data_IF_425582505671
#
_entry.id   IF_425582505671
#
_cell.length_a   1.000
_cell.length_b   1.000
_cell.length_c   1.000
_cell.angle_alpha   90.00
_cell.angle_beta   90.00
_cell.angle_gamma   90.00
#
_symmetry.space_group_name_H-M   'P 1'
#
loop_
_entity.id
_entity.type
_entity.pdbx_description
1 polymer ?
#
# COMPACT_ATOMS: atom_id res chain seq x y z
N UNK A 1 0.19 17.08 -12.58
CA UNK A 1 0.10 15.77 -12.49
C UNK A 1 -0.27 15.03 -10.94
N UNK A 2 -1.66 14.06 -11.47
CA UNK A 2 -2.23 13.38 -10.09
C UNK A 2 -1.05 12.61 -10.09
N UNK A 3 -1.50 12.54 -8.81
CA UNK A 3 0.06 11.49 -8.06
C UNK A 3 -0.54 10.18 -8.68
N UNK A 4 0.56 9.46 -8.99
CA UNK A 4 0.02 7.68 -9.20
C UNK A 4 0.17 6.99 -8.09
N UNK A 5 -1.09 6.40 -8.37
CA UNK A 5 -1.78 5.73 -6.53
C UNK A 5 -1.41 4.06 -7.45
N UNK A 6 -0.63 3.21 -6.45
CA UNK A 6 -0.14 2.55 -7.08
C UNK A 6 -1.12 1.00 -6.42
N UNK A 7 -1.73 1.57 -5.14
CA UNK A 7 -2.43 0.69 -4.82
C UNK A 7 -4.54 0.99 -5.09
N UNK A 8 -5.33 -0.13 -5.48
CA UNK A 8 -6.49 -0.15 -5.20
C UNK A 8 -7.25 -1.07 -4.07
N UNK A 9 -8.25 -0.42 -3.50
CA UNK A 9 -8.87 -1.18 -2.48
C UNK A 9 -10.69 -0.56 -3.11
N UNK A 10 -11.06 -2.02 -2.89
CA UNK A 10 -12.64 -2.29 -3.22
C UNK A 10 -13.19 -2.08 -2.14
N UNK A 11 -14.68 -0.86 -2.02
CA UNK A 11 -15.43 -1.34 -0.78
C UNK A 11 -16.92 -1.34 -1.50
N UNK A 12 -17.75 -2.25 -0.56
CA UNK A 12 -18.91 -2.26 -1.21
C UNK A 12 -20.29 -2.24 -0.03
N UNK A 13 -21.01 -2.04 -0.34
CA UNK A 13 -22.45 -2.43 0.84
C UNK A 13 -22.73 -3.37 0.65
N UNK A 14 -22.84 -4.28 1.54
CA UNK A 14 -23.60 -6.15 1.71
C UNK A 14 -25.35 -5.50 1.77
N UNK A 15 -26.11 -4.97 1.93
CA UNK A 15 -27.21 -5.19 1.77
C UNK A 15 -27.71 -3.88 0.87
N UNK A 16 -26.97 -3.14 0.10
CA UNK A 16 -27.34 -2.20 -0.68
C UNK A 16 -27.14 -3.16 -2.35
N UNK A 17 -28.70 -2.36 -3.24
CA UNK A 17 -28.35 -3.13 -4.08
C UNK A 17 -27.86 -2.01 -5.13
N UNK A 18 -28.02 -0.76 -4.78
CA UNK A 18 -27.30 0.37 -5.79
C UNK A 18 -25.72 1.05 -4.98
N UNK A 19 -25.14 -0.19 -5.60
CA UNK A 19 -23.61 0.49 -4.96
C UNK A 19 -23.37 1.80 -5.25
N UNK A 20 -23.52 2.44 -6.62
CA UNK A 20 -23.19 3.73 -6.90
C UNK A 20 -24.11 4.49 -5.74
N UNK A 21 -25.14 4.36 -5.46
CA UNK A 21 -25.41 5.33 -4.22
C UNK A 21 -24.72 5.59 -3.10
N UNK A 22 -24.47 3.89 -2.57
CA UNK A 22 -23.71 3.95 -1.55
C UNK A 22 -22.04 4.63 -2.02
N UNK A 23 -21.68 4.54 -3.05
CA UNK A 23 -20.21 4.74 -2.94
C UNK A 23 -20.25 6.50 -3.34
N UNK A 24 -21.20 7.50 -3.65
CA UNK A 24 -21.61 8.32 -3.65
C UNK A 24 -21.51 9.02 -2.05
N UNK A 25 -22.44 8.42 -1.29
CA UNK A 25 -22.73 8.99 0.35
C UNK A 25 -21.46 8.74 1.07
N UNK A 26 -20.60 7.86 0.59
CA UNK A 26 -19.29 7.14 1.55
C UNK A 26 -18.06 8.09 0.55
N UNK A 27 -18.15 8.94 -0.38
CA UNK A 27 -17.26 10.17 -0.97
C UNK A 27 -17.37 10.98 0.30
N UNK A 28 -18.59 11.34 0.76
CA UNK A 28 -18.82 12.22 1.18
C UNK A 28 -18.14 12.58 2.50
N UNK A 29 -18.15 11.47 3.31
CA UNK A 29 -17.62 11.52 4.65
C UNK A 29 -16.07 11.22 4.65
N UNK A 30 -15.56 10.48 3.45
CA UNK A 30 -13.83 10.72 3.46
C UNK A 30 -13.06 11.34 3.44
N UNK A 31 -12.16 11.94 4.14
CA UNK A 31 -10.92 12.81 4.11
C UNK A 31 -10.42 12.90 2.31
N UNK A 32 -10.04 14.23 2.33
CA UNK A 32 -9.75 14.44 1.01
C UNK A 32 -7.81 14.34 1.49
N UNK A 33 -6.94 13.75 0.65
CA UNK A 33 -5.60 13.51 0.46
C UNK A 33 -5.22 13.78 -0.47
N UNK A 34 -3.51 14.26 -0.37
CA UNK A 34 -2.77 14.04 -1.83
C UNK A 34 -2.13 12.82 -2.37
N UNK A 35 -2.12 11.95 -1.25
CA UNK A 35 -1.95 10.40 -0.60
C UNK A 35 -3.05 9.06 -1.37
N UNK A 36 -4.28 9.76 -1.53
CA UNK A 36 -5.16 9.31 -1.60
C UNK A 36 -5.98 9.77 -2.74
N UNK A 37 -7.28 8.31 -3.66
CA UNK A 37 -8.30 8.87 -4.34
C UNK A 37 -9.48 8.33 -4.12
N UNK A 38 -10.57 8.62 -4.90
CA UNK A 38 -11.81 8.07 -4.58
C UNK A 38 -12.44 8.20 -5.53
N UNK A 39 -13.03 6.71 -6.19
CA UNK A 39 -14.10 6.58 -7.39
C UNK A 39 -15.11 6.06 -7.03
N UNK A 40 -16.47 6.16 -7.02
CA UNK A 40 -17.88 6.03 -6.98
C UNK A 40 -18.13 5.30 -8.56
N UNK A 41 -18.33 3.79 -8.16
CA UNK A 41 -19.01 3.63 -9.48
C UNK A 41 -20.00 2.19 -9.06
N UNK A 42 -20.48 1.65 -10.15
CA UNK A 42 -21.38 0.36 -10.24
C UNK A 42 -21.62 -0.80 -9.29
N UNK A 43 -20.22 -1.03 -8.96
CA UNK A 43 -19.67 -2.27 -8.10
C UNK A 43 -19.42 -1.62 -6.62
N UNK A 44 -19.55 -0.15 -6.45
CA UNK A 44 -19.41 0.45 -4.94
C UNK A 44 -18.15 1.26 -4.84
N UNK A 45 -17.39 1.75 -3.76
CA UNK A 45 -16.38 2.70 -4.13
C UNK A 45 -15.02 1.79 -4.48
N UNK A 46 -14.31 2.42 -4.76
CA UNK A 46 -12.96 2.08 -5.35
C UNK A 46 -11.86 3.70 -4.68
N UNK A 47 -11.42 3.17 -3.56
CA UNK A 47 -10.09 3.88 -2.89
C UNK A 47 -9.11 3.67 -3.70
N UNK A 48 -8.05 4.37 -4.03
CA UNK A 48 -6.63 4.53 -4.53
C UNK A 48 -6.12 5.01 -3.51
N UNK A 49 -4.52 4.37 -3.42
CA UNK A 49 -3.86 5.18 -2.55
C UNK A 49 -2.23 5.04 -2.75
N UNK A 50 -1.16 5.90 -1.97
CA UNK A 50 -0.20 5.76 -2.31
C UNK A 50 0.70 4.37 -1.57
N UNK A 51 0.30 4.16 -0.45
CA UNK A 51 0.64 3.24 0.48
C UNK A 51 -0.62 2.57 1.10
N UNK A 52 -0.12 1.11 1.55
CA UNK A 52 -0.86 0.70 2.74
C UNK A 52 -1.50 1.58 4.16
N UNK A 53 -0.40 2.08 4.35
CA UNK A 53 -0.72 3.06 5.34
C UNK A 53 -1.58 4.57 5.13
N UNK A 54 -1.62 4.62 3.65
CA UNK A 54 -3.01 5.52 3.07
C UNK A 54 -4.08 5.03 2.97
N UNK A 55 -3.86 3.53 2.99
CA UNK A 55 -5.70 3.30 3.16
C UNK A 55 -5.91 3.20 4.53
N UNK A 56 -5.68 3.16 5.58
CA UNK A 56 -5.79 3.03 6.83
C UNK A 56 -6.68 4.19 7.57
N UNK A 57 -6.77 5.31 7.42
CA UNK A 57 -7.66 6.08 7.53
C UNK A 57 -9.22 6.07 7.34
N UNK A 58 -8.96 6.52 5.43
CA UNK A 58 -10.05 5.97 5.04
C UNK A 58 -10.95 4.74 5.39
N UNK A 59 -10.34 3.76 5.19
CA UNK A 59 -11.00 2.49 5.69
C UNK A 59 -12.11 2.22 7.35
N UNK A 60 -10.96 2.96 8.43
CA UNK A 60 -11.41 3.30 9.36
C UNK A 60 -12.68 4.25 9.80
N UNK A 61 -12.62 5.50 8.79
CA UNK A 61 -13.91 5.99 8.74
C UNK A 61 -14.84 4.98 7.67
N UNK A 62 -14.82 4.23 7.04
CA UNK A 62 -15.94 3.62 6.27
C UNK A 62 -16.47 2.65 7.15
N UNK A 63 -15.29 1.80 8.31
CA UNK A 63 -16.08 1.11 8.91
C UNK A 63 -16.65 1.71 10.41
N UNK A 64 -16.30 2.80 10.33
CA UNK A 64 -16.70 3.74 11.65
C UNK A 64 -19.05 3.82 11.48
N UNK A 65 -18.66 4.35 9.81
CA UNK A 65 -19.96 4.70 9.43
C UNK A 65 -20.60 3.18 9.13
N UNK A 66 -20.54 2.63 8.53
CA UNK A 66 -20.99 1.42 8.05
C UNK A 66 -20.77 0.42 8.60
N UNK A 67 -20.29 0.03 9.61
CA UNK A 67 -19.70 -0.97 10.16
C UNK A 67 -20.13 -2.72 9.54
N UNK A 68 -20.97 -3.63 10.41
CA UNK A 68 -20.52 -4.85 9.67
C UNK A 68 -21.23 -4.74 7.74
N UNK A 69 -22.03 -3.56 7.50
CA UNK A 69 -22.69 -3.73 6.38
C UNK A 69 -21.36 -3.13 5.50
N UNK A 70 -20.06 -2.88 5.37
CA UNK A 70 -19.15 -2.86 4.63
C UNK A 70 -18.63 -4.21 4.66
N UNK A 71 -18.63 -4.35 2.69
CA UNK A 71 -17.57 -5.53 2.63
C UNK A 71 -16.32 -4.31 1.55
N UNK A 72 -14.92 -5.20 2.00
CA UNK A 72 -13.68 -4.37 1.52
C UNK A 72 -13.03 -5.68 0.68
N UNK A 73 -12.77 -5.05 -0.38
CA UNK A 73 -11.54 -6.40 -0.32
C UNK A 73 -10.51 -6.38 -0.44
N UNK A 74 -9.42 -7.23 -0.08
CA UNK A 74 -7.99 -6.62 0.13
C UNK A 74 -7.39 -5.76 -0.69
N UNK A 75 -6.45 -5.42 -0.37
CA UNK A 75 -5.68 -4.02 -1.64
C UNK A 75 -5.23 -5.03 -2.47
N UNK A 76 -5.15 -4.96 -3.98
CA UNK A 76 -4.33 -5.17 -5.00
C UNK A 76 -3.83 -3.88 -5.80
N UNK A 77 -2.48 -4.29 -6.36
CA UNK A 77 -1.43 -3.39 -6.80
C UNK A 77 -1.93 -3.34 -8.32
N UNK A 78 -1.75 -1.86 -8.64
CA UNK A 78 -2.19 -1.56 -10.03
C UNK A 78 -0.76 -1.33 -10.79
N UNK A 79 -0.60 -2.69 -11.68
CA UNK A 79 0.22 -2.72 -12.91
C UNK A 79 -0.81 -1.49 -14.06
N UNK A 80 0.90 -1.40 -14.99
CA UNK A 80 0.51 -0.59 -16.08
C UNK A 80 0.76 -1.61 -16.78
N UNK A 81 -0.53 -1.68 -18.11
CA UNK A 81 -0.30 -2.27 -19.52
C UNK A 81 -0.31 -1.49 -20.23
N UNK A 82 0.72 -1.69 -20.91
CA UNK A 82 1.75 -1.24 -22.26
C UNK A 82 1.88 -2.15 -23.56
N UNK A 83 3.11 -2.07 -24.03
CA UNK A 83 3.79 -2.98 -24.80
C UNK A 83 4.56 -3.88 -23.57
N UNK A 84 4.97 -3.47 -22.51
CA UNK A 84 5.05 -4.61 -21.68
C UNK A 84 4.19 -4.15 -20.02
N UNK A 85 4.35 -5.29 -19.18
CA UNK A 85 3.29 -5.07 -18.18
C UNK A 85 4.94 -4.80 -16.54
N UNK A 86 4.30 -3.44 -16.42
CA UNK A 86 4.92 -3.00 -15.18
C UNK A 86 3.95 -2.49 -14.00
N UNK A 87 5.25 -2.80 -13.00
CA UNK A 87 5.14 -2.72 -11.74
C UNK A 87 5.25 -1.80 -11.02
N UNK A 88 4.97 -1.18 -10.39
CA UNK A 88 5.40 0.14 -9.25
C UNK A 88 6.43 -0.62 -8.12
N UNK A 89 7.50 0.57 -8.14
CA UNK A 89 8.66 0.10 -7.01
C UNK A 89 8.76 1.33 -6.38
N UNK A 90 8.22 0.90 -4.98
CA UNK A 90 8.46 1.70 -3.90
C UNK A 90 9.70 2.33 -3.42
N UNK A 91 9.97 3.34 -2.93
CA UNK A 91 11.24 3.89 -2.24
C UNK A 91 10.65 3.96 -0.51
N UNK A 92 11.86 3.67 0.56
CA UNK A 92 11.17 3.43 1.62
C UNK A 92 12.58 4.13 2.56
N UNK A 93 12.23 4.50 3.60
CA UNK A 93 13.19 4.83 4.75
C UNK A 93 12.72 4.32 6.24
N UNK A 94 13.51 3.13 6.84
CA UNK A 94 13.05 2.97 8.13
C UNK A 94 14.00 3.74 9.20
N UNK A 95 13.85 4.27 10.07
CA UNK A 95 14.53 4.76 10.91
C UNK A 95 14.32 3.72 12.35
N UNK A 96 14.94 3.16 13.11
CA UNK A 96 14.95 2.18 14.22
C UNK A 96 16.10 2.50 15.08
N UNK A 97 15.62 2.06 16.63
CA UNK A 97 16.73 1.71 17.62
C UNK A 97 18.08 0.63 16.83
N UNK A 98 18.88 0.92 17.71
CA UNK A 98 20.04 -0.07 16.84
C UNK A 98 20.26 -1.58 17.26
N UNK A 99 19.25 -2.06 18.57
CA UNK A 99 19.31 -3.68 18.55
C UNK A 99 18.38 -4.31 17.15
N UNK A 100 17.40 -3.64 16.25
CA UNK A 100 16.56 -3.69 15.38
C UNK A 100 17.13 -3.66 13.96
N UNK A 101 18.19 -3.26 13.91
CA UNK A 101 18.80 -2.95 12.47
C UNK A 101 19.06 -4.00 11.73
N UNK A 102 19.56 -5.08 11.90
CA UNK A 102 19.65 -6.66 11.51
C UNK A 102 18.53 -6.97 11.36
N UNK A 103 17.51 -6.64 12.12
CA UNK A 103 16.29 -7.96 12.15
C UNK A 103 15.52 -7.01 10.85
N UNK A 104 15.42 -5.37 10.86
CA UNK A 104 15.21 -4.91 9.69
C UNK A 104 15.59 -4.63 8.04
N UNK A 105 17.06 -4.89 8.24
CA UNK A 105 18.13 -5.04 7.03
C UNK A 105 17.47 -6.60 6.03
N UNK A 106 17.64 -7.64 7.13
CA UNK A 106 17.16 -8.91 7.00
C UNK A 106 15.87 -8.98 6.52
N UNK A 107 14.84 -8.26 7.01
CA UNK A 107 13.69 -8.72 6.39
C UNK A 107 13.37 -7.97 4.85
N UNK A 108 13.86 -6.97 4.55
CA UNK A 108 13.72 -6.21 3.27
C UNK A 108 14.43 -6.96 2.31
N UNK A 109 15.53 -7.32 2.89
CA UNK A 109 16.71 -8.25 1.88
C UNK A 109 15.98 -9.98 1.57
N UNK A 110 14.73 -10.15 2.44
CA UNK A 110 13.96 -11.32 2.40
C UNK A 110 13.02 -11.15 1.18
N UNK A 111 12.38 -9.69 1.12
CA UNK A 111 11.56 -8.71 0.21
C UNK A 111 12.17 -8.98 -0.83
N UNK A 112 13.65 -8.85 -1.55
CA UNK A 112 13.94 -9.01 -2.50
C UNK A 112 14.24 -7.27 -3.02
N UNK A 113 14.20 -6.52 -1.81
CA UNK A 113 14.15 -5.10 -2.07
C UNK A 113 16.14 -4.76 -2.25
N UNK A 114 16.07 -4.00 -2.79
CA UNK A 114 17.27 -3.21 -2.86
C UNK A 114 17.84 -2.15 -2.12
N UNK A 115 18.48 -2.22 -1.22
CA UNK A 115 19.35 -1.63 0.19
C UNK A 115 20.29 -0.38 -0.65
N UNK A 116 19.62 0.64 -0.74
CA UNK A 116 20.41 1.31 -1.24
C UNK A 116 21.47 2.27 -0.53
N UNK A 117 21.24 2.25 1.27
CA UNK A 117 21.91 2.65 2.25
C UNK A 117 21.57 2.26 3.16
N UNK A 118 22.28 1.73 4.03
CA UNK A 118 21.98 1.37 5.41
C UNK A 118 23.61 1.73 6.39
N UNK A 119 23.08 2.68 7.60
CA UNK A 119 24.11 3.36 8.51
C UNK A 119 23.03 2.70 9.88
N UNK A 120 24.64 2.69 10.92
CA UNK A 120 23.73 2.29 12.58
C UNK A 120 25.20 2.89 13.26
N UNK A 121 24.49 3.52 14.44
CA UNK A 121 25.51 3.78 15.71
C UNK A 121 24.75 3.71 17.09
N UNK A 122 25.59 4.14 17.98
CA UNK A 122 24.92 3.60 19.31
C UNK A 122 23.30 4.06 19.66
N UNK A 123 22.98 4.98 18.88
CA UNK A 123 21.63 5.79 19.00
C UNK A 123 20.51 5.43 17.99
N UNK A 124 21.04 4.98 16.77
CA UNK A 124 20.23 4.49 15.94
C UNK A 124 20.76 3.82 15.02
N UNK A 125 19.63 3.08 13.68
CA UNK A 125 20.03 2.60 12.56
C UNK A 125 18.90 2.95 11.73
N UNK A 126 19.12 3.47 10.33
CA UNK A 126 18.55 4.09 9.20
C UNK A 126 18.83 2.70 7.83
N UNK A 127 17.57 2.59 7.60
CA UNK A 127 17.81 1.58 6.19
C UNK A 127 17.14 2.66 5.42
N UNK A 128 18.19 2.53 3.76
CA UNK A 128 17.19 3.02 3.01
C UNK A 128 17.09 1.76 1.77
N UNK A 129 15.90 1.62 1.35
CA UNK A 129 15.61 0.75 0.41
C UNK A 129 14.69 1.22 -1.14
N UNK A 130 14.75 0.19 -1.91
CA UNK A 130 13.30 0.19 -3.28
C UNK A 130 13.45 -1.06 -3.14
N UNK A 131 11.99 -0.93 -4.43
CA UNK A 131 11.85 -2.52 -4.21
C UNK A 131 10.11 -2.35 -4.84
N UNK A 132 9.87 -3.78 -5.52
CA UNK A 132 8.50 -3.87 -6.07
C UNK A 132 7.28 -3.86 -5.15
N UNK A 133 6.46 -3.44 -4.96
CA UNK A 133 5.18 -2.59 -4.02
C UNK A 133 4.72 -4.18 -3.62
N UNK A 134 5.01 -5.33 -4.75
CA UNK A 134 4.43 -6.55 -4.65
C UNK A 134 4.76 -7.44 -3.46
N UNK A 135 6.57 -7.21 -3.18
CA UNK A 135 7.65 -8.04 -2.27
C UNK A 135 7.39 -6.81 -1.21
N UNK A 136 6.90 -5.66 -1.11
CA UNK A 136 6.81 -5.29 -0.03
C UNK A 136 5.69 -4.51 0.86
N UNK A 137 4.73 -5.48 0.47
CA UNK A 137 3.26 -5.82 0.90
C UNK A 137 3.28 -6.46 2.32
N UNK A 138 2.62 -5.75 3.27
CA UNK A 138 2.41 -6.08 4.45
C UNK A 138 3.69 -5.84 5.34
N UNK A 139 5.07 -4.86 4.76
CA UNK A 139 6.21 -4.64 5.46
C UNK A 139 5.32 -3.88 6.50
N UNK A 140 4.50 -2.59 6.27
CA UNK A 140 4.71 -1.63 7.61
C UNK A 140 3.91 -2.37 8.80
N UNK A 141 3.02 -3.03 8.85
CA UNK A 141 2.93 -4.27 10.16
C UNK A 141 3.85 -5.08 10.70
N UNK A 142 4.70 -5.37 9.53
CA UNK A 142 6.28 -6.13 9.95
C UNK A 142 7.13 -5.59 10.73
N UNK A 143 6.85 -4.36 9.88
CA UNK A 143 7.97 -3.42 10.83
C UNK A 143 7.75 -3.06 12.23
N UNK A 144 6.55 -3.06 12.35
CA UNK A 144 5.90 -2.57 14.15
C UNK A 144 6.14 -3.71 14.99
N UNK A 145 6.10 -5.09 14.12
CA UNK A 145 6.54 -6.29 14.66
C UNK A 145 7.81 -6.84 14.95
N UNK A 146 9.11 -6.33 14.03
CA UNK A 146 10.38 -6.41 14.65
C UNK A 146 10.49 -4.92 15.63
N UNK A 147 10.12 -4.28 15.44
CA UNK A 147 10.85 -3.07 16.09
C UNK A 147 9.96 -2.87 17.35
N UNK A 148 9.39 -3.73 17.52
CA UNK A 148 7.90 -3.41 18.63
C UNK A 148 7.44 -2.31 18.81
N UNK A 149 6.75 -1.89 17.93
CA UNK A 149 6.11 -0.63 17.91
C UNK A 149 7.66 0.82 17.36
N UNK A 150 8.39 0.31 17.89
CA UNK A 150 9.72 1.64 17.66
C UNK A 150 10.31 1.99 16.55
N UNK A 151 9.91 1.24 15.42
CA UNK A 151 10.03 1.74 14.32
C UNK A 151 9.58 2.57 13.40
N UNK A 152 10.43 4.18 12.68
CA UNK A 152 9.53 4.89 11.80
C UNK A 152 9.69 3.87 10.32
N UNK A 153 8.86 4.78 9.62
CA UNK A 153 8.62 4.07 8.14
C UNK A 153 7.97 5.18 7.41
N UNK A 154 8.78 6.08 6.51
CA UNK A 154 8.25 6.23 5.10
C UNK A 154 8.00 6.08 3.79
N UNK A 155 7.13 5.53 3.20
CA UNK A 155 7.58 4.91 2.05
C UNK A 155 6.74 5.97 0.70
N UNK A 156 6.79 6.22 -0.29
CA UNK A 156 6.34 6.68 -1.14
C UNK A 156 6.08 5.99 -2.46
N UNK A 157 5.88 6.57 -4.07
CA UNK A 157 5.78 5.70 -5.09
C UNK A 157 7.04 6.40 -5.73
N UNK A 158 8.02 5.27 -6.59
CA UNK A 158 9.48 5.90 -6.95
C UNK A 158 9.12 5.81 -8.01
N UNK A 159 8.87 5.17 -8.90
CA UNK A 159 8.86 4.56 -10.48
C UNK A 159 7.73 3.28 -10.67
N UNK A 160 7.35 2.96 -11.83
CA UNK A 160 7.30 2.00 -12.34
C UNK A 160 8.05 1.10 -13.40
N UNK A 161 8.42 0.16 -12.89
CA UNK A 161 9.50 -0.97 -13.88
C UNK A 161 8.70 -2.15 -14.43
N UNK A 162 9.65 -2.29 -15.19
CA UNK A 162 8.59 -3.86 -15.68
C UNK A 162 8.63 -5.37 -14.99
N UNK A 163 8.19 -6.02 -15.21
CA UNK A 163 7.76 -7.13 -14.16
C UNK A 163 8.83 -8.22 -14.48
N UNK A 164 10.37 -8.33 -13.68
CA UNK A 164 10.98 -9.27 -13.56
C UNK A 164 10.87 -10.84 -13.80
N UNK A 165 9.64 -11.31 -13.11
CA UNK A 165 8.92 -12.27 -13.82
C UNK A 165 7.33 -12.13 -13.32
N UNK A 166 6.56 -12.54 -14.89
CA UNK A 166 5.19 -12.85 -14.98
C UNK A 166 4.70 -13.50 -13.86
N UNK A 167 3.68 -12.98 -12.98
CA UNK A 167 2.92 -13.77 -11.91
C UNK A 167 2.52 -15.30 -12.52
N UNK A 168 2.73 -15.96 -11.62
CA UNK A 168 1.96 -17.40 -12.34
C UNK A 168 0.64 -17.42 -11.96
N UNK A 169 -0.47 -17.33 -12.99
CA UNK A 169 -1.64 -17.39 -13.53
C UNK A 169 -2.26 -16.37 -14.45
N UNK A 170 -1.83 -15.60 -15.62
CA UNK A 170 -2.56 -15.15 -16.57
C UNK A 170 -3.09 -16.01 -17.78
N UNK A 171 -4.39 -16.34 -17.51
CA UNK A 171 -4.86 -17.24 -18.60
C UNK A 171 -5.04 -16.49 -19.86
N UNK A 172 -4.01 -16.94 -21.03
CA UNK A 172 -4.16 -16.65 -22.63
C UNK A 172 -5.86 -16.68 -22.67
N UNK A 173 -6.32 -15.40 -23.21
CA UNK A 173 -7.35 -15.00 -24.20
C UNK A 173 -7.37 -15.52 -25.30
#
# INVERSE_FOLDING_TARGET
MHPELPIECRCWHRHERFQLAFARQAMEVLPRREDTAFAAGARGLTLLAETEMALERPLRVLREVYGNALGIDPPAIRYRHGAEIEEPHMGLRVLCAPQYFDAVRRDLYLRTASIMDAEVNRSFGIVRATGPQVALFGFPDRLIQLTQGQGKLVMWLSHYAPVQEPPPGGSAA
#
